data_IF_972791693454
#
_entry.id   IF_972791693454
#
_cell.length_a   1.000
_cell.length_b   1.000
_cell.length_c   1.000
_cell.angle_alpha   90.00
_cell.angle_beta   90.00
_cell.angle_gamma   90.00
#
_symmetry.space_group_name_H-M   'P 1'
#
loop_
_entity.id
_entity.type
_entity.pdbx_description
1 polymer ?
#
# COMPACT_ATOMS: atom_id res chain seq x y z
N UNK A 1 12.26 12.06 -32.27
CA UNK A 1 11.39 11.62 -32.60
C UNK A 1 10.35 12.18 -30.93
N UNK A 2 10.38 13.52 -30.84
CA UNK A 2 9.80 13.98 -29.87
C UNK A 2 8.19 13.55 -28.45
N UNK A 3 7.92 12.67 -28.92
CA UNK A 3 6.38 11.79 -28.39
C UNK A 3 5.82 10.38 -28.72
N UNK A 4 6.94 9.73 -29.28
CA UNK A 4 6.17 8.37 -29.91
C UNK A 4 6.82 7.65 -29.06
N UNK A 5 5.62 6.85 -28.14
CA UNK A 5 6.08 5.63 -27.81
C UNK A 5 5.32 5.30 -26.41
N UNK A 6 3.99 4.57 -26.17
CA UNK A 6 3.30 3.84 -25.51
C UNK A 6 3.94 2.63 -25.42
N UNK A 7 4.98 2.36 -26.24
CA UNK A 7 5.78 0.66 -26.43
C UNK A 7 5.69 0.10 -24.94
N UNK A 8 5.84 1.10 -23.99
CA UNK A 8 5.88 0.14 -23.00
C UNK A 8 4.82 0.22 -22.06
N UNK A 9 3.70 0.72 -22.45
CA UNK A 9 2.22 -0.25 -22.05
C UNK A 9 2.36 -1.36 -22.68
N UNK A 10 2.49 -1.67 -23.55
CA UNK A 10 1.92 -2.29 -25.02
C UNK A 10 3.13 -3.65 -24.89
N UNK A 11 4.51 -3.48 -24.13
CA UNK A 11 5.58 -4.54 -24.02
C UNK A 11 4.93 -5.47 -22.51
N UNK A 12 4.23 -4.75 -21.63
CA UNK A 12 3.45 -5.43 -20.64
C UNK A 12 2.55 -6.31 -20.72
N UNK A 13 2.10 -5.82 -21.87
CA UNK A 13 0.74 -6.65 -22.25
C UNK A 13 1.28 -7.73 -23.01
N UNK A 14 2.49 -8.02 -24.23
CA UNK A 14 2.71 -8.68 -24.47
C UNK A 14 3.77 -10.08 -23.90
N UNK A 15 3.32 -9.72 -22.99
CA UNK A 15 4.63 -10.93 -21.94
C UNK A 15 3.56 -12.25 -22.27
N UNK A 16 3.62 -13.69 -23.56
CA UNK A 16 3.90 -14.62 -23.69
C UNK A 16 2.55 -15.47 -23.03
N UNK A 17 1.48 -15.62 -24.11
CA UNK A 17 0.47 -16.86 -23.57
C UNK A 17 1.52 -18.36 -24.43
N UNK A 18 1.71 -18.82 -23.42
CA UNK A 18 1.67 -20.42 -23.68
C UNK A 18 0.73 -21.13 -22.98
N UNK A 19 0.15 -21.53 -24.15
CA UNK A 19 -0.69 -23.24 -24.20
C UNK A 19 -1.72 -22.75 -23.08
N UNK A 20 -2.75 -22.98 -23.61
CA UNK A 20 -4.40 -23.22 -22.84
C UNK A 20 -4.80 -24.13 -23.74
N UNK A 21 -5.53 -25.33 -23.22
CA UNK A 21 -6.36 -26.03 -23.70
C UNK A 21 -7.83 -25.16 -23.66
N UNK A 22 -8.33 -25.46 -24.95
CA UNK A 22 -9.55 -25.14 -25.20
C UNK A 22 -10.88 -26.12 -24.22
N UNK A 23 -10.85 -25.95 -23.22
CA UNK A 23 -12.20 -26.51 -22.68
C UNK A 23 -12.96 -25.29 -23.00
N UNK A 24 -14.34 -25.36 -23.60
CA UNK A 24 -15.58 -23.94 -23.68
C UNK A 24 -16.32 -24.42 -22.79
N UNK A 25 -16.01 -23.77 -21.22
CA UNK A 25 -17.11 -23.55 -20.42
C UNK A 25 -18.00 -22.64 -20.41
N UNK A 26 -19.34 -23.10 -20.73
CA UNK A 26 -20.40 -21.76 -21.38
C UNK A 26 -21.07 -21.73 -20.11
N UNK A 27 -20.58 -20.48 -19.72
CA UNK A 27 -21.18 -19.65 -18.44
C UNK A 27 -21.72 -18.37 -18.72
N UNK A 28 -23.05 -18.84 -18.47
CA UNK A 28 -24.19 -17.60 -18.50
C UNK A 28 -23.38 -16.33 -18.04
N UNK A 29 -23.29 -15.45 -18.43
CA UNK A 29 -23.05 -13.81 -18.43
C UNK A 29 -24.22 -13.35 -17.21
N UNK A 30 -23.72 -13.58 -15.76
CA UNK A 30 -24.67 -12.53 -14.67
C UNK A 30 -24.13 -11.49 -15.08
N UNK A 31 -24.72 -10.93 -15.11
CA UNK A 31 -24.63 -8.97 -14.67
C UNK A 31 -24.37 -8.93 -12.86
N UNK A 32 -22.69 -8.89 -12.68
CA UNK A 32 -22.72 -8.62 -11.40
C UNK A 32 -22.64 -6.99 -11.19
N UNK A 33 -23.74 -6.38 -10.98
CA UNK A 33 -23.19 -4.88 -10.48
C UNK A 33 -22.55 -4.86 -9.57
N UNK A 34 -21.54 -4.06 -9.85
CA UNK A 34 -20.41 -3.93 -9.64
C UNK A 34 -20.43 -2.06 -9.35
N UNK A 35 -20.39 -2.22 -7.65
CA UNK A 35 -20.34 -1.11 -7.19
C UNK A 35 -18.92 -1.13 -6.50
N UNK A 36 -18.28 -0.76 -7.24
CA UNK A 36 -16.91 -1.12 -6.58
C UNK A 36 -16.27 0.06 -5.68
N UNK A 37 -16.73 -0.05 -4.74
CA UNK A 37 -16.76 0.81 -3.25
C UNK A 37 -15.33 0.81 -3.17
N UNK A 38 -14.84 1.79 -4.18
CA UNK A 38 -13.56 2.64 -3.48
C UNK A 38 -12.90 2.18 -2.14
N UNK A 39 -11.53 1.42 -1.43
CA UNK A 39 -11.45 1.15 -0.11
C UNK A 39 -10.87 2.84 0.47
N UNK A 40 -11.45 2.96 1.70
CA UNK A 40 -11.40 3.62 2.14
C UNK A 40 -9.68 3.54 2.65
N UNK A 41 -8.94 4.53 2.01
CA UNK A 41 -7.23 4.90 2.45
C UNK A 41 -7.05 4.76 3.84
N UNK A 42 -6.31 4.69 4.44
CA UNK A 42 -6.01 5.19 5.86
C UNK A 42 -4.11 5.29 5.85
N UNK A 43 -3.74 5.37 6.95
CA UNK A 43 -2.22 5.36 7.40
C UNK A 43 -2.39 5.07 8.99
N UNK A 44 -2.09 3.73 9.55
CA UNK A 44 -1.87 3.59 10.79
C UNK A 44 -0.24 3.63 11.56
N UNK A 45 -0.50 4.39 12.59
CA UNK A 45 1.37 4.19 12.82
C UNK A 45 1.16 4.35 13.95
N UNK A 46 1.79 3.45 14.42
CA UNK A 46 2.37 2.27 15.48
C UNK A 46 3.37 3.14 16.19
N UNK A 47 3.23 3.83 17.49
CA UNK A 47 4.50 4.22 18.33
C UNK A 47 4.74 3.63 19.66
N UNK A 48 5.37 2.27 19.30
CA UNK A 48 5.28 1.77 20.61
C UNK A 48 6.76 2.63 22.17
N UNK A 49 6.16 2.61 22.98
CA UNK A 49 6.91 3.02 24.40
C UNK A 49 8.07 1.83 24.23
N UNK A 50 9.46 2.05 23.93
CA UNK A 50 10.25 1.20 24.93
C UNK A 50 11.10 1.74 25.82
N UNK A 51 10.93 3.14 26.60
CA UNK A 51 11.54 3.44 27.44
C UNK A 51 11.26 2.60 28.69
N UNK A 52 12.39 2.98 29.65
CA UNK A 52 12.86 2.64 31.46
C UNK A 52 11.48 2.84 31.87
N UNK A 53 11.07 1.64 32.26
CA UNK A 53 9.74 1.62 33.31
C UNK A 53 8.79 0.17 32.32
N UNK A 54 8.66 0.65 30.71
CA UNK A 54 8.40 -0.65 30.30
C UNK A 54 8.66 -1.70 30.49
N UNK A 55 8.29 -2.83 31.15
CA UNK A 55 8.74 -4.32 31.28
C UNK A 55 8.81 -4.95 29.87
N UNK A 56 9.44 -6.46 30.19
CA UNK A 56 9.51 -7.02 28.54
C UNK A 56 7.93 -7.55 28.24
N UNK A 57 6.78 -7.50 29.75
CA UNK A 57 5.81 -8.42 29.24
C UNK A 57 5.44 -7.14 28.48
N UNK A 58 5.15 -5.74 28.90
CA UNK A 58 4.32 -4.50 28.22
C UNK A 58 4.98 -4.56 26.89
N UNK A 59 6.34 -4.98 26.34
CA UNK A 59 6.87 -4.39 24.97
C UNK A 59 5.94 -5.90 24.20
N UNK A 60 5.89 -6.84 24.78
CA UNK A 60 5.16 -8.15 24.56
C UNK A 60 3.91 -8.13 24.27
N UNK A 61 3.20 -7.53 25.07
CA UNK A 61 1.60 -6.90 24.94
C UNK A 61 1.27 -6.04 23.75
N UNK A 62 2.18 -4.94 23.76
CA UNK A 62 2.22 -4.07 22.76
C UNK A 62 2.25 -4.71 21.16
N UNK A 63 3.44 -5.40 21.14
CA UNK A 63 3.52 -5.78 19.83
C UNK A 63 2.54 -7.22 20.12
N UNK A 64 1.94 -7.63 20.35
CA UNK A 64 0.50 -8.70 20.33
C UNK A 64 -0.78 -7.99 20.13
N UNK A 65 -0.94 -6.58 20.36
CA UNK A 65 -2.01 -5.73 20.31
C UNK A 65 -1.88 -5.37 18.85
N UNK A 66 -0.45 -4.49 18.49
CA UNK A 66 -0.51 -4.50 17.15
C UNK A 66 -0.86 -5.70 16.09
N UNK A 67 -0.43 -6.79 16.27
CA UNK A 67 -0.37 -7.56 15.36
C UNK A 67 -2.14 -7.92 15.42
N UNK A 68 -2.67 -8.47 16.70
CA UNK A 68 -4.02 -8.58 16.82
C UNK A 68 -4.91 -7.57 15.52
N UNK A 69 -4.70 -6.28 16.30
CA UNK A 69 -5.00 -4.98 15.38
C UNK A 69 -4.85 -4.95 13.77
N UNK A 70 -3.94 -5.37 13.23
CA UNK A 70 -3.48 -5.45 11.86
C UNK A 70 -4.25 -6.44 11.15
N UNK A 71 -4.41 -7.52 11.76
CA UNK A 71 -5.53 -8.61 11.14
C UNK A 71 -7.22 -8.42 10.76
N UNK A 72 -7.51 -7.03 10.93
CA UNK A 72 -8.74 -6.86 10.53
C UNK A 72 -9.00 -5.63 9.37
N UNK A 73 -7.66 -5.46 8.85
CA UNK A 73 -7.08 -4.28 8.13
C UNK A 73 -6.84 -4.90 6.85
N UNK A 74 -6.96 -4.72 5.57
CA UNK A 74 -6.43 -4.54 4.37
C UNK A 74 -4.81 -3.81 4.40
N UNK A 75 -4.22 -4.53 4.33
CA UNK A 75 -2.82 -3.98 3.83
C UNK A 75 -2.35 -3.82 3.10
N UNK A 76 -2.24 -2.67 2.13
CA UNK A 76 -1.62 -2.21 0.84
C UNK A 76 -1.33 -0.96 0.72
N UNK A 77 -0.15 -0.72 -0.04
CA UNK A 77 -0.31 0.81 -0.43
C UNK A 77 -0.96 1.52 -1.09
N UNK A 78 -1.87 0.88 -1.64
CA UNK A 78 -3.40 1.67 -1.74
C UNK A 78 -4.86 1.50 -1.33
N UNK A 79 -4.44 0.78 0.12
CA UNK A 79 -5.21 0.91 0.90
C UNK A 79 -4.87 1.52 2.62
N UNK A 80 -4.84 0.41 3.53
CA UNK A 80 -4.58 0.31 4.98
C UNK A 80 -2.39 0.25 4.36
N UNK A 81 -2.04 1.47 4.99
CA UNK A 81 -0.34 1.24 5.09
C UNK A 81 -0.18 1.45 6.59
N UNK A 82 1.10 0.83 7.22
CA UNK A 82 1.16 0.51 8.20
C UNK A 82 2.99 1.33 8.44
N UNK A 83 3.18 2.18 9.38
CA UNK A 83 4.06 2.46 10.03
C UNK A 83 4.44 2.02 11.35
N UNK A 84 5.88 1.30 11.78
CA UNK A 84 6.06 1.13 12.89
C UNK A 84 7.62 1.64 13.50
N UNK A 85 6.93 1.86 14.83
CA UNK A 85 8.22 3.03 15.36
C UNK A 85 8.58 2.49 16.51
N UNK A 86 9.63 2.79 17.61
CA UNK A 86 9.31 2.78 18.72
C UNK A 86 10.27 4.04 19.50
N UNK A 87 9.98 4.44 20.63
CA UNK A 87 10.56 5.91 21.02
C UNK A 87 10.80 4.69 22.64
N UNK A 88 12.02 5.29 23.31
CA UNK A 88 12.96 5.43 24.37
C UNK A 88 13.89 6.32 24.08
N UNK A 89 15.07 5.46 24.21
CA UNK A 89 16.23 6.36 24.11
C UNK A 89 16.87 7.63 22.77
N UNK A 90 16.10 6.66 21.76
CA UNK A 90 16.22 7.25 20.14
C UNK A 90 14.69 6.64 20.30
N UNK A 91 14.34 7.44 18.49
CA UNK A 91 13.28 7.59 18.21
C UNK A 91 13.98 6.55 16.91
N UNK A 92 12.86 4.81 17.03
CA UNK A 92 13.77 4.15 15.82
C UNK A 92 12.60 3.84 15.07
N UNK A 93 12.79 3.74 14.01
CA UNK A 93 12.03 3.12 12.83
C UNK A 93 12.15 1.64 12.60
N UNK A 94 11.54 0.70 12.47
CA UNK A 94 11.19 -0.81 12.29
C UNK A 94 10.28 -0.87 10.78
N UNK A 95 9.81 0.03 10.35
CA UNK A 95 9.41 0.24 9.08
C UNK A 95 7.98 1.25 8.78
N UNK A 96 8.06 2.33 7.87
CA UNK A 96 7.81 2.93 7.23
C UNK A 96 6.43 2.23 6.09
N UNK A 97 5.27 3.16 5.58
CA UNK A 97 4.48 3.05 5.30
C UNK A 97 3.94 2.51 3.73
N UNK A 98 5.92 2.56 2.84
CA UNK A 98 6.20 2.35 1.69
C UNK A 98 6.81 0.69 2.02
N UNK A 99 7.25 0.10 2.68
CA UNK A 99 8.11 -0.94 3.33
C UNK A 99 7.90 -2.26 2.52
N UNK A 100 6.31 -2.33 3.05
CA UNK A 100 5.87 -3.41 2.81
C UNK A 100 4.81 -3.15 1.67
N UNK A 101 4.44 -4.34 0.33
CA UNK A 101 3.31 -4.17 -0.93
C UNK A 101 2.44 -4.93 -0.01
N UNK A 102 1.89 -5.72 0.66
CA UNK A 102 0.90 -6.44 1.18
C UNK A 102 0.96 -7.19 2.87
N UNK A 103 0.15 -7.55 3.44
CA UNK A 103 0.10 -7.82 4.90
C UNK A 103 0.55 -8.89 5.16
N UNK A 104 1.05 -9.72 4.45
CA UNK A 104 1.43 -10.76 4.76
C UNK A 104 3.20 -10.46 4.99
N UNK A 105 3.38 -9.50 4.44
CA UNK A 105 5.01 -9.36 4.92
C UNK A 105 5.08 -8.02 6.33
N UNK A 106 4.31 -7.15 6.52
CA UNK A 106 3.67 -6.69 7.80
C UNK A 106 3.62 -7.21 8.28
N UNK A 107 2.74 -8.87 8.60
CA UNK A 107 2.42 -9.63 9.43
C UNK A 107 4.17 -10.37 9.43
N UNK A 108 4.63 -11.04 8.86
CA UNK A 108 6.24 -11.73 9.06
C UNK A 108 7.00 -10.39 10.00
N UNK A 109 6.89 -9.40 9.61
CA UNK A 109 7.98 -8.38 10.02
C UNK A 109 7.37 -8.04 11.65
N UNK A 110 6.22 -8.30 12.00
CA UNK A 110 5.92 -7.65 13.24
C UNK A 110 5.98 -9.27 13.83
N UNK A 111 5.60 -10.17 13.42
CA UNK A 111 6.31 -11.84 14.44
C UNK A 111 7.53 -11.86 14.72
N UNK A 112 8.45 -11.19 14.09
CA UNK A 112 10.19 -11.66 13.79
C UNK A 112 10.66 -10.60 15.16
N UNK A 113 9.63 -9.63 15.13
CA UNK A 113 10.01 -8.20 15.97
C UNK A 113 9.94 -8.18 17.61
N UNK A 114 11.52 -8.32 18.13
CA UNK A 114 11.95 -8.29 19.40
C UNK A 114 12.41 -7.15 20.26
N UNK A 115 11.24 -6.37 20.80
CA UNK A 115 11.81 -4.98 21.52
C UNK A 115 12.56 -5.66 22.61
N UNK A 116 13.46 -4.44 23.43
CA UNK A 116 13.71 -4.39 24.72
C UNK A 116 13.76 -2.91 24.89
N UNK A 117 13.93 -2.55 26.31
CA UNK A 117 13.89 -1.50 27.26
C UNK A 117 14.83 -1.11 26.81
N UNK A 118 14.79 0.64 26.45
CA UNK A 118 16.09 0.86 26.20
C UNK A 118 16.15 2.43 27.63
N UNK A 119 17.01 3.43 28.07
CA UNK A 119 17.18 4.58 29.13
C UNK A 119 16.14 5.54 28.47
N UNK A 120 15.68 5.97 29.43
CA UNK A 120 15.02 6.94 28.67
C UNK A 120 15.84 8.12 29.59
N UNK A 121 16.22 8.75 28.37
CA UNK A 121 17.54 10.42 28.99
C UNK A 121 16.00 11.71 28.77
N UNK A 122 16.94 12.55 28.97
CA UNK A 122 16.43 14.36 29.38
C UNK A 122 15.95 14.30 27.72
N UNK A 123 16.44 14.14 26.22
CA UNK A 123 16.22 14.43 25.38
C UNK A 123 14.57 13.38 24.46
N UNK A 124 13.91 12.71 26.19
CA UNK A 124 13.09 12.07 25.02
C UNK A 124 12.17 12.71 24.36
N UNK A 125 11.55 13.68 25.07
CA UNK A 125 10.27 14.93 24.18
C UNK A 125 11.03 15.21 23.08
N UNK A 126 12.33 15.30 22.59
CA UNK A 126 13.15 15.88 21.72
C UNK A 126 12.81 14.93 20.17
N UNK A 127 13.07 13.48 20.90
CA UNK A 127 13.61 12.49 20.07
C UNK A 127 12.06 11.91 19.74
N UNK A 128 11.21 12.10 20.36
CA UNK A 128 9.74 12.00 20.45
C UNK A 128 8.98 13.07 19.30
N UNK A 129 9.43 14.02 19.13
CA UNK A 129 8.88 15.60 18.41
C UNK A 129 9.83 14.89 16.97
N UNK A 130 10.91 15.02 16.64
CA UNK A 130 12.10 15.15 15.71
C UNK A 130 11.17 13.40 14.87
N UNK A 131 10.97 12.21 15.53
CA UNK A 131 10.41 11.55 14.84
C UNK A 131 9.17 11.53 14.44
N UNK A 132 8.77 12.17 14.71
CA UNK A 132 7.01 12.24 14.74
C UNK A 132 7.13 13.68 13.03
N UNK A 133 8.33 14.26 13.26
CA UNK A 133 8.19 15.54 12.12
C UNK A 133 8.68 14.56 11.11
N UNK A 134 9.77 13.56 11.62
CA UNK A 134 10.01 12.76 10.24
C UNK A 134 9.09 11.87 9.82
N UNK A 135 7.95 11.42 9.96
CA UNK A 135 6.82 10.81 9.64
C UNK A 135 6.23 11.34 9.05
N UNK A 136 5.90 13.08 9.06
CA UNK A 136 5.29 13.76 8.30
C UNK A 136 5.91 13.98 7.35
N UNK A 137 7.30 14.84 7.20
CA UNK A 137 7.57 15.06 6.32
C UNK A 137 8.46 14.18 5.02
N UNK A 138 8.54 13.00 5.68
CA UNK A 138 8.87 12.00 4.07
C UNK A 138 7.96 11.77 3.44
N UNK A 139 6.60 11.73 3.99
CA UNK A 139 5.29 11.35 3.51
C UNK A 139 4.22 12.22 2.81
N UNK A 140 4.93 13.43 2.10
CA UNK A 140 4.00 14.18 1.80
C UNK A 140 3.20 14.41 0.72
N UNK A 141 3.71 12.97 0.03
CA UNK A 141 2.77 12.70 -1.57
C UNK A 141 1.16 12.11 -1.23
N UNK A 142 1.00 12.11 0.02
CA UNK A 142 -0.42 11.74 0.50
C UNK A 142 -1.33 13.24 1.03
N UNK A 143 -1.43 14.44 0.54
CA UNK A 143 -2.44 15.17 1.10
C UNK A 143 -3.88 14.81 1.05
N UNK A 144 -3.62 15.26 2.30
CA UNK A 144 -5.05 14.88 2.84
C UNK A 144 -5.88 13.86 3.24
N UNK A 145 -4.96 12.09 3.46
CA UNK A 145 -4.74 11.09 3.82
C UNK A 145 -5.41 10.94 5.30
N UNK A 146 -6.34 10.34 5.86
CA UNK A 146 -6.53 10.49 7.29
C UNK A 146 -5.42 9.24 7.59
N UNK A 147 -4.92 9.95 8.75
CA UNK A 147 -3.66 9.08 9.80
C UNK A 147 -4.17 8.84 10.89
N UNK A 148 -4.21 7.61 11.72
CA UNK A 148 -4.43 7.37 13.00
C UNK A 148 -2.68 7.11 13.53
N UNK A 149 -2.37 7.76 15.13
CA UNK A 149 -2.04 7.29 15.18
C UNK A 149 -2.43 6.72 16.83
N UNK A 150 -1.32 5.13 17.16
CA UNK A 150 -1.41 4.31 17.95
C UNK A 150 -0.40 4.45 18.52
N UNK A 151 -0.21 4.81 19.88
CA UNK A 151 0.79 5.59 20.85
C UNK A 151 0.47 4.56 22.15
N UNK A 152 1.50 3.48 22.14
CA UNK A 152 1.43 2.20 23.32
C UNK A 152 2.14 2.64 24.35
N UNK A 153 1.76 2.95 25.57
CA UNK A 153 2.66 3.06 26.59
C UNK A 153 1.84 2.21 28.05
N UNK A 154 2.96 1.80 29.02
CA UNK A 154 2.13 2.02 30.53
C UNK A 154 2.16 2.86 31.69
N UNK A 155 2.48 4.36 31.26
CA UNK A 155 2.96 5.70 31.75
C UNK A 155 1.78 6.74 31.29
N UNK A 156 0.77 6.98 32.45
CA UNK A 156 -0.11 7.65 32.02
C UNK A 156 -0.26 9.29 32.34
N UNK A 157 1.12 9.20 32.71
CA UNK A 157 1.99 10.69 32.90
C UNK A 157 2.12 11.42 31.33
N UNK A 158 2.48 10.51 30.73
CA UNK A 158 3.07 10.49 29.51
C UNK A 158 1.88 11.60 28.17
N UNK A 159 1.08 10.83 28.91
CA UNK A 159 -0.58 11.33 27.86
C UNK A 159 -0.49 12.87 27.42
N UNK A 160 -0.53 13.58 28.24
CA UNK A 160 -0.66 15.37 28.19
C UNK A 160 1.06 15.53 27.72
N UNK A 161 1.97 15.08 27.36
CA UNK A 161 3.19 15.38 26.87
C UNK A 161 2.93 14.88 25.46
N UNK A 162 2.51 13.52 25.15
CA UNK A 162 1.89 12.89 23.79
C UNK A 162 0.70 14.14 22.83
N UNK A 163 -0.10 14.36 23.39
CA UNK A 163 -0.75 15.77 23.47
C UNK A 163 -0.77 16.84 22.80
N UNK A 164 0.51 17.39 24.04
CA UNK A 164 1.41 18.74 23.40
C UNK A 164 2.50 18.25 21.81
N UNK A 165 2.61 16.71 21.59
CA UNK A 165 3.36 16.62 20.92
C UNK A 165 3.06 16.14 18.92
N UNK A 166 2.20 15.25 19.28
CA UNK A 166 1.14 15.09 18.37
C UNK A 166 0.10 15.45 18.33
N UNK A 167 -1.07 16.08 19.27
CA UNK A 167 -2.41 16.28 19.20
C UNK A 167 -2.45 17.89 18.89
N UNK A 168 -1.41 18.58 18.98
CA UNK A 168 -1.53 19.80 18.48
C UNK A 168 -1.34 20.07 17.27
N UNK A 169 0.13 19.17 16.65
CA UNK A 169 0.32 19.12 15.44
C UNK A 169 -0.26 18.45 14.52
N UNK A 170 -1.24 17.86 14.58
CA UNK A 170 -2.01 16.92 13.74
C UNK A 170 -2.89 17.83 12.86
N UNK A 171 -3.23 17.58 10.93
CA UNK A 171 -4.25 17.80 10.23
C UNK A 171 -5.14 17.92 10.89
N UNK A 172 -6.43 17.87 10.50
CA UNK A 172 -7.66 18.45 10.95
C UNK A 172 -8.55 16.47 10.98
N UNK A 173 -7.93 15.92 9.47
CA UNK A 173 -8.38 14.43 9.52
C UNK A 173 -7.13 13.39 10.56
N UNK A 174 -6.79 13.55 11.52
CA UNK A 174 -5.93 12.69 12.08
C UNK A 174 -6.17 12.43 13.81
N UNK A 175 -5.77 11.72 13.83
CA UNK A 175 -6.68 11.03 15.45
C UNK A 175 -5.40 10.55 16.12
N UNK A 176 -5.21 11.18 17.81
CA UNK A 176 -4.41 9.89 18.09
C UNK A 176 -4.95 9.38 19.21
N UNK A 177 -4.63 7.43 19.63
CA UNK A 177 -5.39 6.72 20.29
C UNK A 177 -4.09 6.49 21.15
N UNK A 178 -3.83 6.42 22.24
CA UNK A 178 -2.64 5.93 23.38
C UNK A 178 -3.88 4.80 24.18
N UNK A 179 -3.01 4.06 23.69
CA UNK A 179 -3.22 2.48 24.31
C UNK A 179 -2.27 1.94 25.60
N UNK A 180 -2.68 2.75 26.58
CA UNK A 180 -2.63 2.58 27.94
C UNK A 180 -2.56 1.34 29.05
N UNK A 181 -1.26 0.89 28.73
CA UNK A 181 -1.26 -0.47 29.69
C UNK A 181 -1.06 -0.76 31.10
N UNK A 182 -2.16 -1.42 31.76
CA UNK A 182 -2.02 -1.30 33.25
C UNK A 182 -1.05 -2.01 33.34
N UNK A 183 -0.07 -1.07 34.69
CA UNK A 183 1.00 -1.76 35.14
C UNK A 183 0.80 -2.68 36.57
N UNK A 184 1.04 -4.19 36.50
CA UNK A 184 1.17 -4.99 37.54
C UNK A 184 1.73 -4.49 38.99
N UNK A 185 0.82 -4.02 39.92
CA UNK A 185 1.22 -3.58 41.32
C UNK A 185 2.52 -4.35 41.63
N UNK A 186 3.72 -4.05 42.34
CA UNK A 186 3.99 -4.79 43.54
C UNK A 186 3.30 -4.08 44.78
N UNK A 187 2.62 -4.54 45.75
CA UNK A 187 2.02 -4.15 46.70
C UNK A 187 2.67 -2.96 47.06
N UNK A 188 1.79 -1.64 47.38
CA UNK A 188 2.32 -0.40 48.05
C UNK A 188 1.46 0.40 47.58
N UNK A 189 0.90 0.85 49.09
CA UNK A 189 -0.49 1.86 49.17
C UNK A 189 -1.61 2.31 48.36
N UNK A 190 -2.61 2.22 48.69
CA UNK A 190 -3.83 2.74 48.51
C UNK A 190 -4.27 3.94 48.66
N UNK A 191 -3.96 4.49 48.03
CA UNK A 191 -3.95 6.13 48.04
C UNK A 191 -4.43 6.85 46.76
N UNK A 192 -3.79 6.45 45.80
CA UNK A 192 -3.54 7.14 44.77
C UNK A 192 -4.77 6.71 43.33
N UNK A 193 -5.54 5.51 43.81
CA UNK A 193 -6.82 4.53 43.34
C UNK A 193 -8.00 5.46 42.74
N UNK A 194 -8.25 6.65 43.05
CA UNK A 194 -9.60 7.41 42.77
C UNK A 194 -9.57 8.28 41.93
N UNK A 195 -8.53 9.09 41.45
CA UNK A 195 -8.53 9.85 40.43
C UNK A 195 -7.82 10.02 39.13
N UNK A 196 -6.81 9.26 38.94
CA UNK A 196 -6.23 8.67 37.75
C UNK A 196 -7.43 7.73 36.84
N UNK A 197 -8.09 7.37 37.26
CA UNK A 197 -9.18 6.01 37.09
C UNK A 197 -10.79 7.08 36.38
N UNK A 198 -10.35 8.09 35.26
CA UNK A 198 -12.08 8.47 34.43
C UNK A 198 -11.29 8.56 33.40
N UNK A 199 -12.61 7.46 32.73
CA UNK A 199 -13.06 7.95 31.22
C UNK A 199 -12.99 9.25 31.15
N UNK A 200 -12.37 10.42 31.33
CA UNK A 200 -12.71 11.87 31.24
C UNK A 200 -12.30 11.42 29.50
N UNK A 201 -13.13 11.66 29.06
CA UNK A 201 -13.85 13.08 27.78
C UNK A 201 -12.70 14.44 28.07
N UNK A 202 -11.57 14.51 27.54
CA UNK A 202 -10.80 15.50 27.62
C UNK A 202 -12.16 16.32 27.07
N UNK A 203 -12.86 17.45 27.90
CA UNK A 203 -13.70 18.01 27.52
C UNK A 203 -13.77 19.23 26.47
N UNK A 204 -13.22 18.70 25.27
CA UNK A 204 -13.15 20.26 24.45
C UNK A 204 -12.62 19.48 22.97
N UNK A 205 -13.19 18.76 22.04
CA UNK A 205 -12.87 18.65 20.81
C UNK A 205 -11.41 17.93 20.68
N UNK A 206 -10.83 17.16 21.88
CA UNK A 206 -9.18 16.90 21.43
C UNK A 206 -9.24 15.89 20.30
N UNK A 207 -8.41 15.86 19.70
CA UNK A 207 -7.94 14.89 19.07
C UNK A 207 -7.02 13.38 19.66
N UNK A 208 -7.25 13.36 20.74
CA UNK A 208 -6.74 12.45 21.64
C UNK A 208 -7.61 11.59 22.25
N UNK A 209 -7.78 10.25 22.03
CA UNK A 209 -8.45 9.03 22.46
C UNK A 209 -7.73 8.03 23.62
N UNK A 210 -8.31 7.69 24.82
CA UNK A 210 -7.59 6.73 25.55
C UNK A 210 -8.22 5.84 25.71
N UNK A 211 -7.22 4.81 25.61
CA UNK A 211 -8.34 3.17 26.09
C UNK A 211 -7.20 2.46 26.55
N UNK A 212 -7.98 1.80 27.71
CA UNK A 212 -7.08 1.52 28.60
C UNK A 212 -6.99 -0.67 28.33
N UNK A 213 -6.21 -1.22 28.15
CA UNK A 213 -5.51 -2.46 27.82
C UNK A 213 -5.07 -3.43 29.22
N UNK A 214 -6.08 -4.53 29.17
CA UNK A 214 -6.11 -5.00 28.17
C UNK A 214 -7.73 -5.00 27.91
N UNK A 215 -8.01 -4.58 26.53
CA UNK A 215 -9.68 -4.65 25.97
C UNK A 215 -9.81 -5.70 24.63
N UNK A 216 -10.86 -5.68 24.78
CA UNK A 216 -11.37 -6.41 22.75
C UNK A 216 -11.27 -5.69 21.77
N UNK A 217 -10.26 -6.03 20.79
CA UNK A 217 -9.86 -5.43 19.63
C UNK A 217 -10.82 -4.49 18.88
N UNK A 218 -12.48 -5.15 18.95
CA UNK A 218 -13.17 -4.25 18.09
C UNK A 218 -13.66 -2.64 19.08
N UNK A 219 -13.56 -3.16 20.31
CA UNK A 219 -13.74 -1.48 21.33
C UNK A 219 -12.18 -0.67 20.58
N UNK A 220 -11.50 -1.08 20.13
CA UNK A 220 -10.25 -0.15 19.59
C UNK A 220 -11.04 -0.25 18.53
N UNK A 221 -10.83 -0.94 17.40
CA UNK A 221 -11.46 -0.52 16.26
C UNK A 221 -12.77 0.63 16.22
N UNK A 222 -13.70 0.34 16.82
CA UNK A 222 -14.85 1.26 16.58
C UNK A 222 -13.85 2.45 17.28
N UNK A 223 -12.92 2.77 18.06
CA UNK A 223 -12.62 4.18 18.36
C UNK A 223 -11.77 4.50 17.28
N UNK A 224 -11.01 3.90 16.51
CA UNK A 224 -10.74 4.56 15.39
C UNK A 224 -11.63 4.46 13.96
N UNK A 225 -12.79 4.35 14.40
CA UNK A 225 -14.25 5.26 13.26
C UNK A 225 -13.70 4.90 12.00
N UNK A 226 -13.24 3.34 10.98
CA UNK A 226 -12.70 3.19 9.97
C UNK A 226 -13.46 2.22 9.21
N UNK A 227 -13.73 2.50 8.09
CA UNK A 227 -14.68 1.42 7.28
C UNK A 227 -14.34 0.36 6.98
N UNK A 228 -12.53 0.07 6.75
CA UNK A 228 -12.23 -0.85 5.96
C UNK A 228 -11.49 -1.89 7.15
N UNK A 229 -12.08 -2.06 8.29
CA UNK A 229 -12.05 -2.89 9.11
C UNK A 229 -12.03 -4.70 9.26
N UNK A 230 -13.11 -5.16 8.00
CA UNK A 230 -13.19 -6.49 8.14
C UNK A 230 -12.58 -7.03 6.68
N UNK A 231 -11.31 -7.23 6.94
CA UNK A 231 -10.42 -8.01 5.96
C UNK A 231 -10.24 -9.22 5.82
N UNK A 232 -10.78 -9.80 5.03
CA UNK A 232 -10.95 -11.49 5.10
C UNK A 232 -11.73 -11.78 5.75
N UNK A 233 -12.80 -11.18 5.34
CA UNK A 233 -14.27 -11.82 6.31
C UNK A 233 -15.31 -11.55 5.16
N UNK A 234 -15.93 -12.65 4.93
CA UNK A 234 -17.35 -12.88 4.32
C UNK A 234 -18.59 -12.93 4.98
N UNK A 235 -19.15 -12.59 6.09
CA UNK A 235 -19.67 -12.38 6.81
C UNK A 235 -21.49 -12.49 6.05
N UNK A 236 -22.49 -13.27 6.40
CA UNK A 236 -23.04 -13.48 5.61
C UNK A 236 -23.42 -13.94 4.65
N UNK A 237 -22.25 -14.76 3.88
CA UNK A 237 -22.02 -15.54 2.80
C UNK A 237 -22.14 -17.15 2.70
N UNK A 238 -22.25 -18.02 2.26
CA UNK A 238 -22.29 -19.42 2.25
C UNK A 238 -21.38 -19.93 2.21
N UNK A 239 -20.81 -20.79 3.24
CA UNK A 239 -19.78 -21.21 2.92
C UNK A 239 -19.80 -22.06 1.05
N UNK A 240 -17.85 -22.16 1.05
CA UNK A 240 -17.89 -22.29 -0.55
C UNK A 240 -18.17 -21.14 -1.33
N UNK A 241 -18.92 -20.35 -1.34
CA UNK A 241 -19.12 -19.17 -1.80
C UNK A 241 -18.55 -18.24 -2.64
N UNK A 242 -18.32 -17.96 -3.88
CA UNK A 242 -17.34 -17.35 -4.22
C UNK A 242 -17.47 -15.66 -4.10
N UNK A 243 -16.53 -15.41 -3.81
CA UNK A 243 -16.56 -13.71 -3.18
C UNK A 243 -15.40 -12.95 -3.68
N UNK A 244 -15.55 -11.69 -4.14
CA UNK A 244 -14.49 -10.50 -4.54
C UNK A 244 -14.63 -10.12 -3.67
N UNK A 245 -13.04 -9.85 -2.98
CA UNK A 245 -12.69 -8.62 -1.84
C UNK A 245 -12.56 -7.61 -2.54
N UNK A 246 -12.51 -6.49 -1.20
CA UNK A 246 -12.15 -4.80 -1.37
C UNK A 246 -10.50 -4.57 -2.47
N UNK A 247 -9.90 -5.93 -2.97
CA UNK A 247 -8.88 -5.35 -4.04
C UNK A 247 -9.13 -6.14 -5.27
N UNK A 248 -10.29 -6.56 -5.46
CA UNK A 248 -10.90 -7.32 -6.64
C UNK A 248 -10.53 -9.06 -7.17
N UNK A 249 -9.84 -9.34 -5.76
CA UNK A 249 -9.59 -10.87 -5.44
C UNK A 249 -10.39 -11.73 -5.75
N UNK A 250 -10.51 -12.30 -6.31
CA UNK A 250 -11.83 -13.73 -6.59
C UNK A 250 -11.07 -14.39 -5.35
N UNK A 251 -11.97 -14.45 -4.23
CA UNK A 251 -12.05 -15.75 -2.90
C UNK A 251 -12.69 -16.64 -2.77
N UNK A 252 -12.78 -17.61 -2.30
CA UNK A 252 -13.73 -18.50 -1.45
C UNK A 252 -14.20 -18.08 0.02
N UNK A 253 -15.28 -17.96 0.61
CA UNK A 253 -15.58 -18.22 1.67
C UNK A 253 -15.91 -19.52 1.88
N UNK A 254 -14.80 -19.46 3.46
CA UNK A 254 -14.95 -20.57 4.29
C UNK A 254 -14.71 -20.14 5.74
N UNK A 255 -15.65 -20.95 6.54
CA UNK A 255 -16.48 -20.14 7.77
C UNK A 255 -15.78 -18.89 7.86
N UNK A 256 -17.03 -18.40 7.18
CA UNK A 256 -16.90 -16.70 7.23
C UNK A 256 -15.69 -15.74 6.60
N UNK A 257 -14.82 -16.77 6.77
CA UNK A 257 -13.26 -15.89 6.16
C UNK A 257 -13.04 -16.14 4.46
N UNK A 258 -12.30 -15.07 4.02
CA UNK A 258 -11.78 -15.44 2.50
C UNK A 258 -10.55 -16.23 2.51
N UNK A 259 -10.48 -17.51 1.80
CA UNK A 259 -9.78 -18.44 1.42
C UNK A 259 -9.20 -18.19 -0.06
N UNK A 260 -8.02 -18.67 -0.02
CA UNK A 260 -7.80 -19.01 -1.80
C UNK A 260 -7.81 -18.17 -2.83
N UNK A 261 -7.72 -16.86 -2.15
CA UNK A 261 -7.77 -15.71 -3.06
C UNK A 261 -6.81 -15.58 -4.26
N UNK A 262 -7.42 -15.36 -5.41
CA UNK A 262 -6.44 -15.10 -6.62
C UNK A 262 -6.79 -13.67 -7.53
N UNK A 263 -5.97 -13.34 -8.40
CA UNK A 263 -6.22 -12.59 -9.21
C UNK A 263 -6.47 -12.62 -10.41
N UNK A 264 -7.56 -12.59 -11.57
CA UNK A 264 -7.67 -12.44 -13.10
C UNK A 264 -6.64 -11.76 -13.85
N UNK A 265 -6.19 -12.10 -14.58
CA UNK A 265 -5.44 -11.49 -15.56
C UNK A 265 -6.34 -11.11 -16.48
N UNK A 266 -6.94 -10.48 -17.01
CA UNK A 266 -8.12 -10.01 -18.19
C UNK A 266 -7.47 -9.65 -19.47
N UNK A 267 -7.90 -10.02 -20.57
CA UNK A 267 -7.49 -9.91 -21.67
C UNK A 267 -8.32 -8.13 -22.05
N UNK A 268 -7.29 -7.63 -22.19
CA UNK A 268 -7.55 -5.66 -22.40
C UNK A 268 -8.72 -5.09 -23.29
N UNK A 269 -8.90 -5.91 -24.51
CA UNK A 269 -10.36 -6.01 -25.44
C UNK A 269 -11.11 -6.49 -24.68
N UNK A 270 -11.31 -7.26 -23.95
CA UNK A 270 -12.37 -7.71 -23.26
C UNK A 270 -12.62 -7.04 -21.98
N UNK A 271 -11.87 -6.39 -21.42
CA UNK A 271 -12.45 -5.51 -20.26
C UNK A 271 -13.11 -4.66 -20.55
N UNK A 272 -14.34 -4.06 -19.30
CA UNK A 272 -15.01 -2.73 -19.41
C UNK A 272 -14.20 -1.64 -19.23
N UNK A 273 -15.13 -0.71 -19.87
CA UNK A 273 -14.16 0.87 -19.94
C UNK A 273 -14.39 1.15 -18.25
N UNK A 274 -14.86 1.10 -17.37
CA UNK A 274 -13.97 1.09 -15.97
C UNK A 274 -13.14 0.37 -15.55
N UNK A 275 -13.05 -0.86 -15.96
CA UNK A 275 -11.95 -1.78 -15.98
C UNK A 275 -10.52 -0.93 -16.20
N UNK A 276 -10.43 -0.79 -17.42
CA UNK A 276 -9.64 -0.08 -18.60
C UNK A 276 -9.12 1.63 -18.12
N UNK A 277 -10.41 2.14 -17.34
CA UNK A 277 -9.52 3.41 -16.86
C UNK A 277 -9.08 3.17 -15.16
N UNK A 278 -10.02 2.60 -14.54
CA UNK A 278 -8.97 1.87 -13.24
C UNK A 278 -7.34 1.49 -13.65
N UNK A 279 -6.90 0.65 -14.34
CA UNK A 279 -5.59 0.16 -15.04
C UNK A 279 -4.86 1.45 -15.81
N UNK A 280 -5.73 2.29 -16.44
CA UNK A 280 -4.47 3.26 -17.32
C UNK A 280 -4.43 4.61 -16.16
N UNK A 281 -5.33 4.50 -15.24
CA UNK A 281 -5.08 5.58 -14.24
C UNK A 281 -4.02 5.08 -13.51
N UNK A 282 -4.30 4.34 -12.69
CA UNK A 282 -3.14 3.63 -11.85
C UNK A 282 -1.58 3.40 -12.47
N UNK A 283 -1.41 3.38 -14.06
CA UNK A 283 -0.63 3.30 -14.70
C UNK A 283 0.56 4.89 -14.80
N UNK A 284 -0.90 5.79 -15.75
CA UNK A 284 -0.74 7.61 -15.40
C UNK A 284 0.09 7.92 -13.79
N UNK A 285 -0.76 7.13 -13.22
CA UNK A 285 0.21 7.62 -11.82
C UNK A 285 1.18 7.29 -11.32
N UNK A 286 1.52 6.22 -11.47
CA UNK A 286 2.90 5.47 -11.29
C UNK A 286 3.94 6.07 -11.88
N UNK A 287 3.44 6.59 -13.24
CA UNK A 287 4.49 7.21 -13.98
C UNK A 287 4.87 9.34 -14.05
N UNK A 288 4.07 9.36 -13.50
CA UNK A 288 3.29 11.21 -13.74
C UNK A 288 4.27 11.66 -11.94
N UNK A 289 3.39 11.03 -10.77
CA UNK A 289 3.51 11.39 -9.50
C UNK A 289 4.37 10.90 -8.45
N UNK A 290 5.02 11.67 -7.98
CA UNK A 290 5.92 11.14 -7.05
C UNK A 290 4.88 10.99 -5.47
N UNK A 291 5.76 9.85 -5.10
CA UNK A 291 6.70 8.76 -4.73
C UNK A 291 7.31 7.98 -6.04
N UNK A 292 5.69 7.35 -6.59
CA UNK A 292 5.87 5.92 -7.65
C UNK A 292 6.27 6.64 -8.81
N UNK A 293 6.82 7.87 -9.45
CA UNK A 293 7.59 7.68 -10.46
C UNK A 293 9.11 7.53 -10.20
N UNK A 294 9.72 8.16 -8.86
CA UNK A 294 11.15 7.79 -8.45
C UNK A 294 11.32 5.95 -8.16
N UNK A 295 10.12 5.35 -8.31
CA UNK A 295 10.74 3.89 -8.10
C UNK A 295 10.22 3.23 -9.57
N UNK A 296 8.97 4.12 -10.08
CA UNK A 296 8.90 3.50 -11.85
C UNK A 296 10.39 3.55 -12.37
N UNK A 297 10.95 4.95 -12.67
CA UNK A 297 11.87 5.01 -13.73
C UNK A 297 13.08 4.26 -13.61
N UNK A 298 13.67 4.25 -12.76
CA UNK A 298 15.05 3.08 -11.89
C UNK A 298 14.27 1.69 -12.48
N UNK A 299 13.45 1.11 -12.33
CA UNK A 299 12.26 -0.04 -12.64
C UNK A 299 12.16 0.05 -14.65
N UNK A 300 11.85 0.45 -15.26
CA UNK A 300 11.82 0.46 -16.44
C UNK A 300 13.23 0.32 -17.09
N UNK A 301 14.16 1.34 -16.65
CA UNK A 301 15.47 1.50 -17.02
C UNK A 301 16.15 -0.12 -16.71
N UNK A 302 16.07 -1.00 -15.61
CA UNK A 302 16.34 -2.22 -15.96
C UNK A 302 15.90 -3.61 -16.81
N UNK A 303 15.04 -3.19 -17.68
CA UNK A 303 14.62 -3.85 -19.03
C UNK A 303 15.63 -3.23 -20.30
N UNK A 304 15.75 -1.92 -19.82
CA UNK A 304 17.12 -1.49 -21.48
C UNK A 304 18.73 -1.77 -20.72
N UNK A 305 18.73 -2.22 -19.51
CA UNK A 305 20.50 -2.13 -19.26
C UNK A 305 20.33 -3.74 -19.11
N UNK A 306 19.48 -4.24 -19.26
CA UNK A 306 19.68 -5.98 -19.43
C UNK A 306 19.26 -6.63 -20.65
N UNK A 307 18.86 -5.88 -21.67
CA UNK A 307 17.87 -6.29 -23.38
C UNK A 307 19.21 -7.10 -23.94
N UNK A 308 20.39 -6.18 -23.85
CA UNK A 308 21.64 -7.22 -25.13
C UNK A 308 22.37 -8.23 -23.74
N UNK A 309 22.19 -8.26 -22.11
CA UNK A 309 22.49 -8.94 -21.31
C UNK A 309 21.75 -10.51 -21.60
N UNK A 310 21.18 -10.40 -22.41
CA UNK A 310 20.55 -12.32 -22.14
C UNK A 310 19.24 -12.02 -22.02
N UNK A 311 18.28 -11.15 -21.63
CA UNK A 311 17.04 -11.26 -20.76
C UNK A 311 15.88 -11.61 -22.13
N UNK A 312 16.30 -11.49 -23.15
CA UNK A 312 15.48 -12.21 -24.14
C UNK A 312 16.01 -13.11 -24.81
N UNK A 313 17.18 -14.12 -24.28
CA UNK A 313 17.94 -15.31 -24.54
C UNK A 313 16.44 -16.14 -24.15
N UNK A 314 16.59 -17.74 -24.71
CA UNK A 314 16.11 -18.42 -24.52
C UNK A 314 15.33 -19.41 -23.14
N UNK A 315 17.07 -18.84 -22.63
CA UNK A 315 16.83 -19.12 -21.04
C UNK A 315 16.59 -18.57 -19.89
N UNK A 316 16.16 -16.82 -20.62
CA UNK A 316 15.96 -15.78 -19.08
C UNK A 316 14.84 -15.43 -19.72
N UNK A 317 14.48 -15.19 -20.81
CA UNK A 317 13.41 -14.86 -21.26
C UNK A 317 11.83 -15.09 -20.61
N UNK A 318 11.24 -16.10 -20.43
CA UNK A 318 10.31 -16.29 -19.42
C UNK A 318 10.48 -15.72 -17.86
N UNK A 319 11.54 -16.60 -16.84
CA UNK A 319 10.97 -16.47 -15.77
C UNK A 319 11.53 -14.62 -15.82
N UNK A 320 12.59 -14.09 -16.12
CA UNK A 320 13.07 -12.87 -15.99
C UNK A 320 11.50 -11.84 -16.15
N UNK A 321 10.92 -12.03 -17.22
CA UNK A 321 9.84 -11.23 -17.85
C UNK A 321 8.29 -11.92 -16.90
N UNK A 322 8.01 -12.99 -16.26
CA UNK A 322 7.41 -13.03 -15.30
C UNK A 322 7.66 -12.04 -14.16
N UNK A 323 9.02 -12.75 -13.59
CA UNK A 323 9.04 -11.68 -12.30
C UNK A 323 8.86 -9.85 -12.72
N UNK A 324 9.42 -9.52 -13.83
CA UNK A 324 9.07 -7.98 -14.32
C UNK A 324 7.52 -7.56 -14.26
N UNK A 325 7.39 -8.83 -14.50
CA UNK A 325 5.78 -8.40 -14.81
C UNK A 325 4.65 -8.25 -13.20
N UNK A 326 5.43 -9.14 -12.52
CA UNK A 326 4.80 -9.45 -11.09
C UNK A 326 5.18 -8.03 -10.15
N UNK A 327 6.42 -7.23 -10.41
CA UNK A 327 7.12 -6.02 -10.39
C UNK A 327 6.24 -5.14 -10.38
N UNK A 328 6.28 -4.58 -11.90
CA UNK A 328 5.33 -3.60 -12.48
C UNK A 328 3.49 -3.90 -11.64
N UNK A 329 3.20 -4.83 -11.64
CA UNK A 329 2.06 -5.39 -10.78
C UNK A 329 2.02 -4.64 -9.30
N UNK A 330 2.92 -4.87 -8.83
CA UNK A 330 2.94 -4.90 -7.12
C UNK A 330 3.20 -3.35 -7.69
N UNK A 331 4.16 -2.84 -8.49
CA UNK A 331 4.11 -1.26 -8.18
C UNK A 331 2.67 -0.31 -8.29
N UNK A 332 2.27 -1.22 -9.70
CA UNK A 332 0.11 -0.40 -9.98
C UNK A 332 -0.49 -0.61 -8.16
N UNK A 333 0.02 -1.94 -7.95
CA UNK A 333 -0.78 -2.11 -6.58
C UNK A 333 -0.60 -1.40 -5.83
N UNK A 334 -0.09 -0.38 -5.31
CA UNK A 334 0.81 0.29 -4.79
C UNK A 334 -0.39 1.31 -4.88
N UNK A 335 -0.95 1.50 -6.02
CA UNK A 335 -1.87 2.95 -6.46
C UNK A 335 -3.75 2.74 -6.00
N UNK A 336 -3.55 1.25 -7.22
CA UNK A 336 -4.83 0.74 -6.57
C UNK A 336 -4.40 -0.78 -6.65
N UNK A 337 -4.92 -1.00 -5.07
CA UNK A 337 -4.62 -2.78 -4.67
C UNK A 337 -5.53 -3.82 -5.89
N UNK A 338 -6.67 -3.36 -6.56
CA UNK A 338 -7.39 -3.83 -6.98
C UNK A 338 -7.05 -3.63 -8.70
N UNK A 339 -5.95 -3.16 -8.96
CA UNK A 339 -5.64 -3.52 -10.32
C UNK A 339 -4.69 -4.94 -10.37
N UNK A 340 -4.86 -5.07 -11.87
CA UNK A 340 -4.22 -6.71 -12.08
C UNK A 340 -3.81 -6.23 -13.48
N UNK A 341 -2.15 -6.61 -13.55
CA UNK A 341 -1.94 -6.20 -15.40
C UNK A 341 -2.50 -6.80 -16.38
N UNK A 342 -3.39 -6.14 -16.83
CA UNK A 342 -3.77 -7.10 -18.25
C UNK A 342 -2.99 -7.77 -19.56
N UNK A 343 -3.37 -8.44 -20.35
CA UNK A 343 -2.98 -8.94 -21.05
C UNK A 343 -3.52 -8.67 -22.49
N UNK A 344 -2.61 -8.17 -23.76
CA UNK A 344 -3.31 -8.08 -24.88
C UNK A 344 -2.75 -9.33 -25.79
N UNK A 345 -3.97 -9.40 -26.70
CA UNK A 345 -4.32 -10.68 -27.79
C UNK A 345 -4.05 -10.16 -28.70
N UNK A 346 -2.65 -9.91 -29.01
CA UNK A 346 -2.32 -9.06 -30.57
C UNK A 346 -2.28 -10.18 -31.50
N UNK A 347 -2.18 -11.55 -31.26
CA UNK A 347 -2.37 -12.78 -33.04
C UNK A 347 -3.64 -12.80 -33.50
N UNK A 348 -5.10 -12.26 -32.31
CA UNK A 348 -6.23 -12.29 -32.62
C UNK A 348 -6.48 -10.69 -33.98
N UNK A 349 -5.79 -9.91 -33.84
CA UNK A 349 -5.58 -8.76 -34.33
C UNK A 349 -4.29 -8.77 -35.52
N UNK A 350 -3.40 -9.39 -35.42
CA UNK A 350 -2.06 -9.80 -36.04
C UNK A 350 -2.13 -8.86 -37.74
N UNK A 351 -2.59 -8.83 -38.13
CA UNK A 351 -2.96 -8.56 -39.67
C UNK A 351 -4.01 -7.34 -39.84
N UNK A 352 -4.28 -6.69 -38.69
CA UNK A 352 -4.73 -5.17 -38.52
C UNK A 352 -4.67 -4.94 -37.31
N UNK A 353 -3.70 -4.25 -36.21
CA UNK A 353 -3.37 -4.28 -35.23
C UNK A 353 -3.94 -2.87 -34.71
N UNK A 354 -3.76 -2.04 -35.59
CA UNK A 354 -4.43 -0.46 -35.39
C UNK A 354 -6.05 -0.35 -35.41
N UNK A 355 -6.59 -0.83 -36.63
CA UNK A 355 -7.66 -0.83 -36.56
C UNK A 355 -9.09 -1.73 -36.39
N UNK A 356 -8.44 -2.90 -36.09
CA UNK A 356 -9.46 -4.19 -35.35
C UNK A 356 -9.33 -4.19 -34.11
N UNK A 357 -9.07 -3.04 -33.27
CA UNK A 357 -9.11 -3.69 -31.80
C UNK A 357 -9.20 -1.69 -31.73
N UNK A 358 -10.13 -2.10 -30.45
CA UNK A 358 -10.45 -0.70 -29.38
C UNK A 358 -9.54 -0.36 -28.45
N UNK A 359 -8.20 -0.91 -28.59
CA UNK A 359 -7.14 -0.47 -27.61
C UNK A 359 -6.87 0.98 -28.15
N UNK A 360 -7.07 1.59 -29.05
CA UNK A 360 -6.34 2.51 -29.74
C UNK A 360 -7.13 3.98 -30.03
N UNK A 361 -8.28 3.82 -28.97
CA UNK A 361 -9.65 4.50 -29.34
C UNK A 361 -9.09 5.82 -28.56
N UNK A 362 -9.78 7.17 -28.68
CA UNK A 362 -9.24 8.20 -28.24
C UNK A 362 -10.00 8.49 -26.58
N UNK A 363 -11.38 7.68 -26.28
CA UNK A 363 -11.22 7.77 -25.11
C UNK A 363 -10.39 7.75 -24.07
N UNK A 364 -11.20 8.06 -22.86
CA UNK A 364 -10.07 8.00 -21.70
C UNK A 364 -9.70 6.79 -20.98
N UNK A 365 -10.35 5.57 -21.58
CA UNK A 365 -10.12 4.29 -21.11
C UNK A 365 -9.76 3.38 -22.61
N UNK A 366 -8.88 4.04 -23.74
CA UNK A 366 -7.64 3.74 -24.79
C UNK A 366 -6.37 4.19 -24.28
N UNK A 367 -5.60 3.57 -25.03
CA UNK A 367 -4.64 3.88 -25.29
C UNK A 367 -4.08 5.15 -25.85
N UNK A 368 -4.45 5.64 -27.10
CA UNK A 368 -4.85 6.69 -27.64
C UNK A 368 -4.26 6.65 -29.02
N UNK A 369 -4.79 7.45 -30.02
CA UNK A 369 -4.73 7.34 -31.35
C UNK A 369 -2.96 7.61 -32.07
N UNK A 370 -3.39 7.38 -33.25
CA UNK A 370 -1.60 7.85 -34.00
C UNK A 370 -0.97 9.07 -33.36
N UNK A 371 -1.58 10.40 -33.01
CA UNK A 371 -1.50 11.04 -32.34
C UNK A 371 -1.18 12.08 -34.44
N UNK A 372 -0.89 13.13 -33.80
CA UNK A 372 -1.32 14.51 -34.55
C UNK A 372 0.21 14.73 -35.36
N UNK A 373 0.53 14.32 -36.87
CA UNK A 373 1.48 14.28 -37.72
C UNK A 373 2.14 16.35 -37.54
N UNK A 374 0.87 17.02 -37.32
CA UNK A 374 2.18 18.39 -37.63
C UNK A 374 2.45 18.33 -36.36
N UNK A 375 2.06 18.14 -35.11
CA UNK A 375 2.97 18.04 -33.95
C UNK A 375 3.73 17.12 -34.02
N UNK A 376 4.65 16.34 -34.62
CA UNK A 376 5.24 15.48 -34.45
C UNK A 376 4.78 13.95 -34.08
N UNK A 377 3.72 13.50 -34.27
CA UNK A 377 3.08 12.15 -33.97
C UNK A 377 2.36 12.41 -32.62
N UNK A 378 2.92 13.35 -31.75
CA UNK A 378 2.39 13.44 -30.37
C UNK A 378 0.41 13.06 -30.32
N UNK A 379 0.49 11.85 -28.81
CA UNK A 379 -1.11 11.57 -28.90
C UNK A 379 -1.79 12.98 -28.80
N UNK A 380 -2.71 13.07 -28.91
CA UNK A 380 -3.72 14.69 -28.83
C UNK A 380 -4.69 14.36 -27.74
N UNK A 381 -5.56 13.15 -28.03
CA UNK A 381 -6.76 12.51 -27.21
C UNK A 381 -6.07 11.43 -26.18
N UNK A 382 -7.26 11.47 -25.01
CA UNK A 382 -7.34 10.30 -24.29
C UNK A 382 -6.37 10.58 -23.33
N UNK A 383 -6.05 9.36 -22.24
CA UNK A 383 -5.58 9.52 -21.07
C UNK A 383 -3.88 10.16 -21.21
N UNK A 384 -3.67 9.64 -22.06
CA UNK A 384 -2.34 9.70 -22.37
C UNK A 384 -1.83 11.01 -23.28
N UNK A 385 -2.89 11.89 -23.22
CA UNK A 385 -2.31 12.91 -24.02
C UNK A 385 -1.16 13.74 -23.92
N UNK A 386 -0.45 14.31 -25.11
CA UNK A 386 0.85 14.92 -24.70
C UNK A 386 0.94 16.27 -23.71
N UNK A 387 -0.71 17.16 -23.74
CA UNK A 387 -1.08 18.38 -22.52
C UNK A 387 -1.14 17.44 -21.06
N UNK A 388 -0.92 16.22 -20.87
CA UNK A 388 -1.22 15.82 -19.54
C UNK A 388 -0.66 14.65 -19.21
N UNK A 389 0.66 14.43 -20.21
CA UNK A 389 1.50 13.28 -19.66
C UNK A 389 2.72 13.01 -20.80
N UNK A 390 3.54 12.62 -20.34
CA UNK A 390 5.14 12.93 -20.99
C UNK A 390 6.04 11.96 -20.62
N UNK A 391 6.45 10.70 -21.43
CA UNK A 391 7.59 9.43 -21.57
C UNK A 391 8.66 9.93 -20.38
N UNK A 392 8.87 9.10 -19.79
CA UNK A 392 10.24 9.03 -18.61
C UNK A 392 11.59 9.07 -19.66
N UNK A 393 11.29 8.90 -21.24
CA UNK A 393 12.97 8.69 -21.62
C UNK A 393 13.23 10.44 -22.41
N UNK A 394 13.01 11.39 -21.57
CA UNK A 394 13.44 12.59 -22.34
C UNK A 394 14.80 12.57 -21.39
N UNK A 395 15.25 12.04 -20.53
CA UNK A 395 17.24 12.13 -20.24
C UNK A 395 17.98 11.43 -20.61
N UNK A 396 19.26 11.83 -20.96
CA UNK A 396 20.03 10.52 -21.27
C UNK A 396 19.90 9.18 -20.16
N UNK A 397 19.81 8.16 -20.94
CA UNK A 397 19.63 7.17 -19.87
C UNK A 397 21.02 7.24 -18.87
N UNK A 398 21.90 7.07 -19.13
CA UNK A 398 23.29 7.60 -18.47
C UNK A 398 23.05 8.46 -17.65
N UNK A 399 22.33 9.25 -17.39
CA UNK A 399 22.42 10.34 -16.35
C UNK A 399 21.45 9.89 -15.11
N UNK A 400 20.44 8.99 -15.48
CA UNK A 400 19.60 8.12 -14.56
C UNK A 400 20.34 7.18 -14.05
N UNK A 401 21.33 6.31 -14.66
CA UNK A 401 21.77 5.83 -13.86
C UNK A 401 23.25 6.37 -13.20
N UNK A 402 23.78 7.39 -13.03
CA UNK A 402 24.71 7.57 -12.07
C UNK A 402 24.28 8.66 -11.21
N UNK A 403 22.50 8.73 -10.95
CA UNK A 403 21.79 8.95 -10.05
C UNK A 403 20.81 7.63 -9.28
N UNK A 404 20.77 6.56 -9.96
CA UNK A 404 19.76 5.80 -9.14
C UNK A 404 20.59 4.27 -8.84
N UNK A 405 22.30 4.51 -9.38
CA UNK A 405 23.04 2.87 -8.86
C UNK A 405 22.96 2.76 -7.61
N UNK A 406 23.09 3.50 -6.82
CA UNK A 406 23.63 3.41 -4.81
C UNK A 406 22.03 3.03 -4.69
N UNK A 407 21.18 3.51 -5.01
CA UNK A 407 19.91 3.49 -4.09
C UNK A 407 18.77 1.85 -4.06
N UNK A 408 18.75 1.30 -5.28
CA UNK A 408 17.91 -0.02 -5.94
C UNK A 408 18.50 -1.18 -5.27
N UNK A 409 19.63 -1.74 -5.33
CA UNK A 409 20.24 -2.63 -4.32
C UNK A 409 20.00 -2.75 -3.23
N UNK A 410 19.99 -2.26 -2.19
CA UNK A 410 19.55 -2.31 -0.60
C UNK A 410 17.89 -2.53 -0.46
N UNK A 411 17.22 -1.56 -1.18
CA UNK A 411 15.38 -1.47 -1.23
C UNK A 411 14.84 -2.80 -1.77
N UNK A 412 15.28 -3.22 -2.81
CA UNK A 412 14.73 -4.62 -3.52
C UNK A 412 15.40 -5.73 -3.13
N UNK A 413 16.30 -5.38 -2.09
CA UNK A 413 16.76 -6.86 -1.51
C UNK A 413 15.97 -6.95 -0.20
N UNK A 414 15.93 -6.25 0.55
CA UNK A 414 14.37 -6.07 1.66
C UNK A 414 13.61 -6.72 1.67
N UNK A 415 13.38 -6.35 0.26
CA UNK A 415 11.97 -7.45 -0.49
C UNK A 415 11.70 -9.03 -0.29
N UNK A 416 13.15 -9.08 -0.66
CA UNK A 416 13.79 -10.60 -1.38
C UNK A 416 13.89 -11.61 -0.83
N UNK A 417 13.74 -11.55 0.98
CA UNK A 417 13.64 -12.09 2.05
C UNK A 417 12.12 -12.73 1.72
N UNK A 418 11.35 -13.50 0.57
CA UNK A 418 9.48 -13.47 0.25
C UNK A 418 9.43 -14.79 -0.65
#
# INVERSE_FOLDING_TARGET
MKCCKILHVLLLLNSIVQGHNNRKTNTRKRRIKNGSKVAEKIDLVFIIDESEGMSEKDLQTAVKTTFKLLKHFSISPGTTRVGLYTVGENFKKHFQFRDHVNRECVMKNIRKLVLKTSQRNENFTENLRTGIDEIKEKHTDIEGQRRIYLYITNKAEDIKLIESELGTKLDRASEVIVLLLKKKHHKSNDMLKKNLFIDRRLRSGGKIQVVNLPTETEHILNKMNVKNKQYGICEHKKDGSPVMDECNRHCTCVNQKLTNCYRLRKEFTSMTSEERRRYLKAYKTLTTKSPYKQTYEPFIFMHYKYFCMGIHDYRLLLPWHRWYLSMMEDLLRQIDCGVTIPYWDWSYVSHDPWNRTNLWRSSNDGLGPNGDQSKGYCVQEGLFRESQWKTPYWEDPLNIIMKSGQKLGGKLEEQREH
#
